data_IF_407391626563
#
_entry.id   IF_407391626563
#
_cell.length_a   1.000
_cell.length_b   1.000
_cell.length_c   1.000
_cell.angle_alpha   90.00
_cell.angle_beta   90.00
_cell.angle_gamma   90.00
#
_symmetry.space_group_name_H-M   'P 1'
#
loop_
_entity.id
_entity.type
_entity.pdbx_description
1 polymer ?
#
# COMPACT_ATOMS: atom_id res chain seq x y z
N UNK A 1 21.45 40.35 57.59
CA UNK A 1 21.87 40.82 56.65
C UNK A 1 22.60 39.08 56.37
N UNK A 2 22.17 38.05 56.89
CA UNK A 2 22.63 36.39 56.64
C UNK A 2 21.70 35.41 56.17
N UNK A 3 20.58 35.64 55.20
CA UNK A 3 19.72 35.05 55.32
C UNK A 3 18.97 34.44 53.59
N UNK A 4 20.24 35.02 52.74
CA UNK A 4 19.71 34.63 51.52
C UNK A 4 21.01 33.61 50.61
N UNK A 5 21.65 33.38 51.59
CA UNK A 5 22.71 32.23 50.75
C UNK A 5 22.10 31.07 51.13
N UNK A 6 21.17 30.43 51.29
CA UNK A 6 20.19 29.37 51.35
C UNK A 6 19.47 29.05 50.13
N UNK A 7 18.75 29.69 49.41
CA UNK A 7 18.33 30.06 47.94
C UNK A 7 19.03 29.59 46.71
N UNK A 8 20.41 28.97 46.84
CA UNK A 8 21.11 29.17 45.46
C UNK A 8 21.83 27.85 45.53
N UNK A 9 21.88 26.55 46.32
CA UNK A 9 22.63 25.80 46.28
C UNK A 9 22.07 24.36 46.80
N UNK A 10 20.53 24.01 46.15
CA UNK A 10 20.05 23.13 46.49
C UNK A 10 19.08 23.12 45.88
N UNK A 11 19.77 22.85 44.46
CA UNK A 11 18.45 22.93 43.20
C UNK A 11 19.30 22.76 41.54
N UNK A 12 20.32 21.82 42.09
CA UNK A 12 21.05 21.86 40.65
C UNK A 12 21.21 19.94 40.75
N UNK A 13 20.01 19.79 40.31
CA UNK A 13 18.95 18.50 39.88
C UNK A 13 17.63 19.08 39.54
N UNK A 14 17.48 19.60 38.20
CA UNK A 14 16.02 19.34 37.53
C UNK A 14 16.29 19.85 36.31
N UNK A 15 16.33 19.73 34.98
CA UNK A 15 15.92 19.62 33.21
C UNK A 15 17.16 20.32 32.47
N UNK A 16 17.90 19.46 32.53
CA UNK A 16 18.37 19.19 31.07
C UNK A 16 18.33 18.36 30.59
N UNK A 17 17.33 17.96 30.40
CA UNK A 17 16.59 16.95 28.92
C UNK A 17 17.36 18.49 28.06
N UNK A 18 18.26 18.09 26.85
CA UNK A 18 18.45 18.10 25.30
C UNK A 18 17.21 17.39 25.41
N UNK A 19 16.07 18.56 25.14
CA UNK A 19 15.48 18.26 23.60
C UNK A 19 16.18 18.47 22.61
N UNK A 20 16.73 16.63 22.02
CA UNK A 20 17.24 16.48 20.83
C UNK A 20 16.33 16.41 19.89
N UNK A 21 16.36 18.03 19.16
CA UNK A 21 14.66 17.73 18.19
C UNK A 21 14.71 16.25 17.37
N UNK A 22 13.73 15.66 17.17
CA UNK A 22 14.03 14.64 16.44
C UNK A 22 13.86 15.21 14.95
N UNK A 23 15.62 15.01 14.70
CA UNK A 23 16.26 15.66 13.50
C UNK A 23 16.52 14.46 13.06
N UNK A 24 15.86 13.74 11.76
CA UNK A 24 16.02 13.02 10.84
C UNK A 24 16.68 11.62 11.61
N UNK A 25 16.22 10.04 12.01
CA UNK A 25 16.70 9.10 11.44
C UNK A 25 17.83 8.56 11.76
N UNK A 26 18.16 8.77 13.05
CA UNK A 26 19.23 7.91 13.95
C UNK A 26 18.75 5.89 13.49
N UNK A 27 17.71 6.15 13.56
CA UNK A 27 17.83 4.38 12.97
C UNK A 27 18.02 4.03 11.72
N UNK A 28 18.06 5.39 10.86
CA UNK A 28 18.12 5.13 9.57
C UNK A 28 19.72 4.44 9.30
N UNK A 29 20.77 4.51 9.88
CA UNK A 29 22.13 3.30 9.44
C UNK A 29 22.25 2.47 9.95
N UNK A 30 21.27 1.65 11.08
CA UNK A 30 20.77 0.58 11.56
C UNK A 30 19.78 0.02 10.56
N UNK A 31 18.79 0.31 9.76
CA UNK A 31 17.53 -0.32 8.85
C UNK A 31 18.45 0.13 7.48
N UNK A 32 19.35 0.87 7.25
CA UNK A 32 20.14 0.78 5.90
C UNK A 32 20.98 -0.43 5.82
N UNK A 33 21.67 -0.36 6.82
CA UNK A 33 22.40 -1.98 7.18
C UNK A 33 21.33 -3.12 6.74
N UNK A 34 20.11 -2.99 7.50
CA UNK A 34 19.37 -4.21 7.50
C UNK A 34 19.37 -3.93 5.51
N UNK A 35 18.60 -2.93 5.35
CA UNK A 35 18.03 -3.51 3.93
C UNK A 35 19.10 -3.52 2.68
N UNK A 36 20.62 -3.27 3.18
CA UNK A 36 21.32 -3.84 1.73
C UNK A 36 21.70 -5.32 2.45
N UNK A 37 21.26 -6.23 3.51
CA UNK A 37 21.00 -7.50 3.95
C UNK A 37 19.99 -8.40 2.75
N UNK A 38 18.85 -7.66 2.86
CA UNK A 38 17.41 -7.47 2.70
C UNK A 38 17.49 -7.78 1.01
N UNK A 39 18.78 -6.66 0.81
CA UNK A 39 18.68 -6.65 -1.00
C UNK A 39 19.20 -7.88 -1.48
N UNK A 40 20.79 -8.19 -0.28
CA UNK A 40 21.37 -9.38 -1.00
C UNK A 40 20.61 -10.50 -0.84
N UNK A 41 19.64 -11.20 0.21
CA UNK A 41 19.06 -11.46 0.43
C UNK A 41 18.21 -12.18 -1.08
N UNK A 42 17.47 -11.22 -1.45
CA UNK A 42 16.72 -11.23 -2.26
C UNK A 42 17.22 -11.20 -3.90
N UNK A 43 18.72 -10.69 -4.00
CA UNK A 43 19.33 -10.77 -5.12
C UNK A 43 19.60 -12.30 -5.63
N UNK A 44 19.89 -13.29 -3.73
CA UNK A 44 20.45 -14.47 -3.87
C UNK A 44 19.11 -15.43 -3.92
N UNK A 45 17.73 -15.02 -4.21
CA UNK A 45 16.80 -15.86 -4.17
C UNK A 45 16.66 -16.53 -5.36
N UNK A 46 16.33 -17.98 -6.02
CA UNK A 46 15.65 -18.88 -7.17
C UNK A 46 14.58 -18.04 -7.04
N UNK A 47 15.09 -17.45 -9.22
CA UNK A 47 13.50 -16.86 -9.46
C UNK A 47 12.79 -17.88 -9.40
N UNK A 48 11.05 -18.10 -9.21
CA UNK A 48 10.15 -18.79 -8.91
C UNK A 48 9.10 -18.46 -8.30
N UNK A 49 8.24 -18.91 -8.70
CA UNK A 49 6.64 -18.90 -7.73
C UNK A 49 7.34 -19.44 -6.26
N UNK A 50 7.66 -18.58 -4.96
CA UNK A 50 8.19 -19.16 -3.93
C UNK A 50 7.25 -19.96 -2.87
N UNK A 51 7.47 -21.17 -2.73
CA UNK A 51 7.08 -22.19 -2.50
C UNK A 51 7.04 -21.64 -0.16
N UNK A 52 6.86 -22.29 0.67
CA UNK A 52 6.87 -21.82 2.14
C UNK A 52 8.00 -22.05 2.13
N UNK A 53 9.20 -23.29 1.62
CA UNK A 53 10.98 -23.43 2.02
C UNK A 53 11.45 -22.35 1.61
N UNK A 54 11.08 -21.54 0.47
CA UNK A 54 12.27 -20.45 0.00
C UNK A 54 11.91 -19.24 0.97
N UNK A 55 10.50 -19.00 1.49
CA UNK A 55 10.32 -17.91 2.73
C UNK A 55 11.02 -18.60 3.71
N UNK A 56 11.29 -19.94 4.18
CA UNK A 56 12.10 -19.75 5.44
C UNK A 56 13.40 -19.76 5.43
N UNK A 57 14.05 -19.97 4.49
CA UNK A 57 15.47 -20.28 3.84
C UNK A 57 15.82 -18.29 3.46
N UNK A 58 15.12 -17.68 3.36
CA UNK A 58 15.26 -16.25 3.09
C UNK A 58 15.02 -15.42 4.81
N UNK A 59 13.83 -16.46 5.40
CA UNK A 59 14.18 -15.49 6.65
C UNK A 59 15.01 -15.90 7.79
N UNK A 60 15.39 -17.04 7.50
CA UNK A 60 16.53 -17.89 8.40
C UNK A 60 17.86 -17.10 7.81
N UNK A 61 18.31 -16.41 6.52
CA UNK A 61 19.21 -15.86 6.39
C UNK A 61 19.59 -14.12 6.93
N UNK A 62 18.00 -13.62 6.81
CA UNK A 62 18.03 -12.27 7.47
C UNK A 62 18.35 -12.65 9.06
N UNK A 63 17.85 -13.55 9.56
CA UNK A 63 17.79 -13.64 11.16
C UNK A 63 19.46 -14.12 11.66
N UNK A 64 20.41 -14.61 10.53
CA UNK A 64 21.22 -15.26 10.61
C UNK A 64 22.43 -13.54 10.65
N UNK A 65 21.84 -12.74 9.30
CA UNK A 65 22.58 -11.96 8.74
C UNK A 65 22.08 -10.63 9.43
N UNK A 66 21.71 -10.58 10.09
CA UNK A 66 20.73 -8.99 11.06
C UNK A 66 21.59 -8.22 11.76
N UNK A 67 22.02 -7.59 11.61
CA UNK A 67 22.65 -5.79 12.05
C UNK A 67 21.78 -6.15 13.32
N UNK A 68 20.75 -6.57 14.10
CA UNK A 68 20.33 -7.00 15.31
C UNK A 68 20.76 -8.07 16.05
N UNK A 69 21.31 -8.90 15.00
CA UNK A 69 22.46 -9.87 16.01
C UNK A 69 21.08 -11.07 16.22
N UNK A 70 21.52 -11.69 17.64
CA UNK A 70 20.74 -12.51 18.39
C UNK A 70 19.59 -11.08 19.12
N UNK A 71 19.33 -10.50 19.37
CA UNK A 71 18.62 -9.44 19.63
C UNK A 71 17.17 -9.72 18.24
N UNK A 72 17.34 -9.59 17.34
CA UNK A 72 16.14 -9.46 15.92
C UNK A 72 15.00 -10.39 16.28
N UNK A 73 15.27 -11.43 16.78
CA UNK A 73 13.75 -12.10 16.94
C UNK A 73 13.26 -11.90 18.50
N UNK A 74 13.80 -11.52 19.66
CA UNK A 74 12.72 -11.17 20.81
C UNK A 74 12.90 -9.68 21.10
N UNK A 75 13.54 -8.60 20.57
CA UNK A 75 13.60 -7.37 20.73
C UNK A 75 12.79 -6.94 19.25
N UNK A 76 12.96 -7.12 18.06
CA UNK A 76 12.45 -6.85 16.84
C UNK A 76 11.05 -7.68 16.51
N UNK A 77 11.15 -8.65 16.28
CA UNK A 77 10.17 -9.58 16.14
C UNK A 77 8.92 -10.24 16.74
N UNK A 78 9.51 -10.29 18.17
CA UNK A 78 8.48 -10.34 18.86
C UNK A 78 8.07 -9.48 19.87
N UNK A 79 8.48 -8.52 19.44
CA UNK A 79 7.73 -6.96 19.92
C UNK A 79 7.13 -5.86 18.78
N UNK A 80 5.86 -6.32 18.92
CA UNK A 80 5.10 -5.73 17.75
C UNK A 80 5.03 -3.95 17.66
N UNK A 81 5.42 -3.78 18.92
CA UNK A 81 5.73 -2.04 18.33
C UNK A 81 7.04 -1.53 18.04
N UNK A 82 8.06 -2.60 18.10
CA UNK A 82 9.42 -2.03 17.49
C UNK A 82 9.36 -2.81 15.65
N UNK A 83 8.61 -4.12 15.91
CA UNK A 83 8.50 -4.75 14.63
C UNK A 83 7.79 -3.41 13.70
N UNK A 84 6.72 -2.66 14.09
CA UNK A 84 5.94 -1.95 13.31
C UNK A 84 6.96 -0.75 12.97
N UNK A 85 8.08 -0.39 13.45
CA UNK A 85 8.65 0.50 13.68
C UNK A 85 9.87 0.28 12.58
N UNK A 86 10.22 -0.80 12.81
CA UNK A 86 11.40 -1.25 11.82
C UNK A 86 10.62 -1.84 10.61
N UNK A 87 9.32 -2.05 10.43
CA UNK A 87 9.08 -2.62 9.32
C UNK A 87 8.50 -1.17 8.66
N UNK A 88 8.15 -0.27 9.04
CA UNK A 88 8.13 1.42 8.79
C UNK A 88 9.41 1.81 7.62
N UNK A 89 10.24 1.97 8.76
CA UNK A 89 11.61 2.07 8.16
C UNK A 89 12.12 1.28 6.90
N UNK A 90 12.11 -0.28 6.83
CA UNK A 90 12.27 -0.63 5.54
C UNK A 90 11.55 -0.51 4.50
N UNK A 91 10.33 0.09 4.85
CA UNK A 91 9.64 0.11 3.52
C UNK A 91 10.06 1.79 3.04
N UNK A 92 9.77 2.77 4.01
CA UNK A 92 10.51 3.89 3.45
C UNK A 92 12.00 4.17 2.99
N UNK A 93 12.69 3.21 3.01
CA UNK A 93 14.12 2.36 2.36
C UNK A 93 13.63 2.57 1.06
N UNK A 94 12.91 1.49 1.12
CA UNK A 94 12.62 0.53 -0.49
C UNK A 94 11.94 1.96 -1.11
N UNK A 95 10.96 3.18 -0.47
CA UNK A 95 10.35 4.29 -1.27
C UNK A 95 11.46 4.78 -2.04
N UNK A 96 12.70 5.33 -1.29
CA UNK A 96 13.60 6.18 -1.53
C UNK A 96 14.72 5.41 -2.63
N UNK A 97 14.80 4.26 -2.25
CA UNK A 97 15.70 3.55 -3.60
C UNK A 97 14.98 3.37 -4.81
N UNK A 98 13.35 3.20 -4.47
CA UNK A 98 12.62 2.89 -6.04
C UNK A 98 12.40 4.69 -6.34
N UNK A 99 12.61 5.64 -6.03
CA UNK A 99 12.33 7.20 -6.66
C UNK A 99 10.74 7.38 -5.81
N UNK A 100 9.82 6.37 -5.17
CA UNK A 100 8.66 6.36 -5.28
C UNK A 100 8.14 7.38 -3.99
N UNK A 101 7.21 8.53 -4.58
CA UNK A 101 6.88 9.59 -3.75
C UNK A 101 5.47 9.74 -3.20
N UNK A 102 5.14 7.93 -2.88
CA UNK A 102 4.26 7.80 -1.81
C UNK A 102 4.26 8.50 -0.45
N UNK A 103 3.34 8.77 0.22
CA UNK A 103 3.00 8.83 1.78
C UNK A 103 3.42 7.68 2.43
N UNK A 104 4.25 7.23 3.23
CA UNK A 104 4.68 6.10 4.23
C UNK A 104 3.35 5.77 4.98
N UNK A 105 2.76 6.43 5.11
CA UNK A 105 1.60 6.13 6.29
C UNK A 105 0.23 5.39 5.27
N UNK A 106 0.11 6.04 3.99
CA UNK A 106 -0.51 4.99 2.61
C UNK A 106 -0.05 3.75 2.75
N UNK A 107 1.51 3.94 2.52
CA UNK A 107 1.73 2.03 2.05
C UNK A 107 1.88 1.37 3.08
N UNK A 108 2.18 1.92 4.43
CA UNK A 108 2.37 1.46 5.34
C UNK A 108 0.57 0.61 5.83
N UNK A 109 -0.27 1.62 5.57
CA UNK A 109 -1.47 1.23 5.94
C UNK A 109 -1.78 0.51 4.84
N UNK A 110 -1.18 0.10 3.34
CA UNK A 110 -1.64 -0.43 2.77
C UNK A 110 -0.95 -2.36 2.75
N UNK A 111 0.26 -2.43 3.31
CA UNK A 111 1.14 -3.71 3.48
C UNK A 111 1.17 -4.18 4.69
N UNK A 112 0.65 -3.24 6.12
CA UNK A 112 1.09 -3.52 7.76
C UNK A 112 -0.31 -3.95 8.04
N UNK A 113 -1.19 -2.73 7.80
CA UNK A 113 -2.31 -2.92 8.85
C UNK A 113 -3.76 -3.23 8.87
N UNK A 114 -3.83 -4.37 7.68
CA UNK A 114 -5.24 -4.08 6.89
C UNK A 114 -5.14 -6.18 6.60
N UNK A 115 -4.34 -6.78 7.18
CA UNK A 115 -4.30 -8.17 7.21
C UNK A 115 -4.22 -8.85 8.38
N UNK A 116 -5.10 -9.04 9.37
CA UNK A 116 -5.40 -9.36 10.61
C UNK A 116 -4.61 -10.78 10.49
N UNK A 117 -4.90 -11.60 9.86
CA UNK A 117 -4.55 -13.12 9.79
C UNK A 117 -3.18 -13.17 10.05
N UNK A 118 -1.99 -12.26 9.89
CA UNK A 118 -1.02 -12.48 9.44
C UNK A 118 0.02 -11.95 10.71
N UNK A 119 1.40 -12.76 10.96
CA UNK A 119 1.83 -12.54 12.41
C UNK A 119 3.37 -11.62 11.85
N UNK A 120 3.87 -10.86 12.61
CA UNK A 120 5.29 -10.05 12.15
C UNK A 120 5.92 -10.87 11.39
N UNK A 121 6.56 -12.42 12.09
CA UNK A 121 7.15 -13.31 10.94
C UNK A 121 6.63 -13.37 9.28
N UNK A 122 5.34 -13.70 9.31
CA UNK A 122 4.67 -13.92 7.97
C UNK A 122 5.12 -12.56 7.01
N UNK A 123 4.71 -11.68 7.67
CA UNK A 123 4.94 -10.07 7.02
C UNK A 123 6.46 -10.12 6.61
N UNK A 124 7.53 -10.05 7.48
CA UNK A 124 9.01 -10.14 7.05
C UNK A 124 8.99 -11.59 5.83
N UNK A 125 8.26 -12.72 5.99
CA UNK A 125 9.00 -13.49 5.18
C UNK A 125 8.07 -12.89 3.46
N UNK A 126 6.89 -12.24 3.48
CA UNK A 126 6.57 -11.53 2.23
C UNK A 126 7.09 -10.63 1.64
N UNK A 127 7.43 -9.43 2.79
CA UNK A 127 8.61 -8.75 1.86
C UNK A 127 9.75 -9.11 1.34
N UNK A 128 10.48 -10.17 2.05
CA UNK A 128 11.69 -10.85 1.38
C UNK A 128 11.21 -10.98 0.19
N UNK A 129 10.38 -11.95 0.11
CA UNK A 129 10.25 -13.27 -1.03
C UNK A 129 9.37 -12.11 -2.33
N UNK A 130 8.97 -11.47 -1.94
CA UNK A 130 7.72 -10.81 -3.24
C UNK A 130 8.39 -9.69 -3.41
N UNK A 131 9.40 -8.79 -3.01
CA UNK A 131 9.69 -7.71 -2.49
C UNK A 131 9.70 -7.10 -4.24
N UNK A 132 10.09 -7.62 -5.36
CA UNK A 132 9.75 -7.27 -6.45
C UNK A 132 8.76 -6.64 -6.93
N UNK A 133 7.57 -7.76 -6.70
CA UNK A 133 6.28 -7.37 -6.67
C UNK A 133 5.35 -6.24 -5.97
N UNK A 134 5.94 -6.26 -4.78
CA UNK A 134 5.83 -5.01 -4.15
C UNK A 134 6.26 -3.43 -4.93
N UNK A 135 7.67 -3.24 -5.23
CA UNK A 135 7.75 -2.68 -5.97
C UNK A 135 7.46 -2.29 -7.11
N UNK A 136 6.39 -3.33 -8.13
CA UNK A 136 6.13 -3.21 -9.12
C UNK A 136 4.35 -2.17 -8.43
N UNK A 137 4.02 -3.05 -7.34
CA UNK A 137 2.74 -2.35 -6.48
C UNK A 137 2.87 -0.98 -6.25
N UNK A 138 4.31 -0.87 -5.87
CA UNK A 138 4.51 1.17 -5.31
C UNK A 138 4.23 1.81 -6.75
N UNK A 139 4.74 1.24 -7.71
CA UNK A 139 5.25 2.07 -9.06
C UNK A 139 3.61 2.14 -9.60
N UNK A 140 2.65 1.26 -10.01
CA UNK A 140 1.40 1.09 -10.30
C UNK A 140 0.86 2.26 -9.41
N UNK A 141 0.50 2.07 -8.29
CA UNK A 141 0.15 3.58 -6.68
C UNK A 141 0.96 4.60 -7.46
N UNK A 142 2.20 5.10 -7.63
CA UNK A 142 2.65 6.40 -7.74
C UNK A 142 1.99 6.69 -8.98
N UNK A 143 2.02 6.25 -9.76
CA UNK A 143 1.20 6.40 -11.60
C UNK A 143 -0.23 7.17 -11.09
N UNK A 144 -0.80 5.88 -10.63
CA UNK A 144 -2.34 6.23 -10.10
C UNK A 144 -2.10 7.41 -9.10
N UNK A 145 -0.92 8.06 -8.51
CA UNK A 145 -1.01 9.38 -7.64
C UNK A 145 -1.08 10.62 -8.70
N UNK A 146 -0.15 10.35 -9.62
CA UNK A 146 0.55 11.36 -10.41
C UNK A 146 -1.21 12.04 -11.33
N UNK A 147 -2.29 10.50 -11.33
CA UNK A 147 -3.00 11.49 -12.15
C UNK A 147 -4.44 12.37 -11.14
N UNK A 148 -4.42 11.67 -9.97
CA UNK A 148 -5.53 11.89 -8.78
C UNK A 148 -4.73 12.70 -7.50
N UNK A 149 -3.42 12.87 -7.76
CA UNK A 149 -3.44 13.91 -6.48
C UNK A 149 -3.43 13.85 -4.99
N UNK A 150 -4.61 14.51 -4.29
CA UNK A 150 -4.69 14.26 -2.91
C UNK A 150 -6.14 13.37 -2.95
N UNK A 151 -6.63 12.98 -3.61
CA UNK A 151 -8.33 11.97 -3.71
C UNK A 151 -8.17 10.58 -3.24
N UNK A 152 -7.01 10.15 -3.15
CA UNK A 152 -6.59 8.80 -3.24
C UNK A 152 -6.56 8.27 -2.08
N UNK A 153 -5.82 8.94 -1.10
CA UNK A 153 -5.34 8.79 0.19
C UNK A 153 -6.86 8.12 1.34
N UNK A 154 -7.69 9.06 1.23
CA UNK A 154 -9.04 8.82 1.84
C UNK A 154 -9.88 7.43 0.92
N UNK A 155 -9.78 7.67 -0.36
CA UNK A 155 -10.84 6.60 -1.06
C UNK A 155 -10.27 5.12 -1.00
N UNK A 156 -8.73 5.20 -1.04
CA UNK A 156 -8.81 3.65 -1.01
C UNK A 156 -8.03 2.95 0.26
N UNK A 157 -7.90 3.59 0.99
CA UNK A 157 -7.77 3.28 2.51
C UNK A 157 -9.17 2.96 3.29
N UNK A 158 -10.32 3.73 2.93
CA UNK A 158 -12.03 3.63 3.80
C UNK A 158 -12.62 2.47 2.69
N UNK A 159 -11.58 1.54 1.86
CA UNK A 159 -12.73 0.73 1.11
C UNK A 159 -12.63 -1.17 2.20
N UNK A 160 -11.99 -1.29 3.13
CA UNK A 160 -12.12 -2.37 3.86
C UNK A 160 -12.73 -1.43 5.36
N UNK A 161 -14.25 -2.77 5.35
CA UNK A 161 -14.85 -2.64 6.56
C UNK A 161 -14.66 -4.51 7.37
N UNK A 162 -13.53 -4.23 8.09
CA UNK A 162 -13.56 -5.65 8.85
C UNK A 162 -14.62 -5.18 9.60
N UNK A 163 -15.82 -6.18 9.44
CA UNK A 163 -17.36 -6.13 9.96
C UNK A 163 -17.45 -7.02 10.68
N UNK A 164 -17.59 -6.60 11.99
CA UNK A 164 -18.54 -6.86 13.24
C UNK A 164 -19.77 -7.30 12.32
N UNK A 165 -20.22 -8.61 12.49
CA UNK A 165 -21.53 -8.47 11.94
C UNK A 165 -23.25 -7.87 12.17
N UNK A 166 -22.39 -7.24 13.40
CA UNK A 166 -23.55 -6.11 13.81
C UNK A 166 -23.50 -5.08 12.79
N UNK A 167 -22.92 -4.36 11.85
CA UNK A 167 -22.96 -3.34 10.96
C UNK A 167 -23.52 -3.05 9.97
N UNK A 168 -24.57 -4.41 10.01
CA UNK A 168 -25.63 -4.02 8.42
C UNK A 168 -26.70 -2.72 9.03
N UNK A 169 -27.54 -2.51 7.81
CA UNK A 169 -27.23 -2.76 6.34
C UNK A 169 -25.98 -1.96 5.97
N UNK A 170 -25.09 -2.24 4.57
CA UNK A 170 -24.10 -1.76 4.41
C UNK A 170 -24.44 -1.31 2.93
N UNK A 171 -24.31 -0.12 2.65
CA UNK A 171 -24.16 0.58 1.47
C UNK A 171 -23.20 1.08 1.07
N UNK A 172 -22.70 0.65 -0.06
CA UNK A 172 -21.80 0.52 -0.84
C UNK A 172 -21.59 2.09 -1.83
N UNK A 173 -20.16 2.75 -1.87
CA UNK A 173 -20.40 4.08 -2.70
C UNK A 173 -20.04 3.65 -3.88
N UNK A 174 -19.25 4.39 -4.63
CA UNK A 174 -18.72 4.43 -6.01
C UNK A 174 -17.72 3.20 -6.12
N UNK A 175 -17.33 2.63 -5.06
CA UNK A 175 -16.26 1.60 -4.90
C UNK A 175 -16.40 0.32 -4.07
N UNK A 176 -15.45 -0.61 -4.57
CA UNK A 176 -15.54 -2.35 -4.66
C UNK A 176 -15.42 -1.91 -3.04
N UNK A 177 -16.08 -2.77 -1.74
CA UNK A 177 -15.63 -2.94 -0.68
C UNK A 177 -15.05 -3.98 0.09
N UNK A 178 -14.22 -4.44 0.49
CA UNK A 178 -13.85 -5.80 1.15
C UNK A 178 -14.51 -6.32 2.26
N UNK A 179 -15.09 -7.28 2.81
CA UNK A 179 -15.86 -7.40 3.93
C UNK A 179 -15.38 -9.17 4.51
N UNK A 180 -14.84 -9.22 5.93
CA UNK A 180 -14.22 -10.47 6.35
C UNK A 180 -16.21 -10.93 7.50
N UNK A 181 -16.16 -11.89 6.87
CA UNK A 181 -17.39 -13.03 7.71
C UNK A 181 -16.77 -14.11 8.13
N UNK A 182 -16.48 -14.38 9.23
CA UNK A 182 -16.14 -16.23 9.59
C UNK A 182 -15.08 -16.44 8.81
N UNK A 183 -14.40 -15.58 8.70
CA UNK A 183 -12.89 -15.74 7.97
C UNK A 183 -13.21 -16.17 6.61
N UNK A 184 -14.35 -15.89 6.40
CA UNK A 184 -14.54 -15.83 4.22
C UNK A 184 -14.41 -14.33 3.92
N UNK A 185 -13.92 -13.82 3.19
CA UNK A 185 -13.25 -12.89 2.46
C UNK A 185 -14.48 -12.54 1.17
N UNK A 186 -15.13 -11.71 1.20
CA UNK A 186 -16.07 -11.33 0.35
C UNK A 186 -15.96 -9.92 -0.53
N UNK A 187 -16.29 -9.93 -1.68
CA UNK A 187 -15.59 -8.05 -2.33
C UNK A 187 -17.07 -7.87 -2.96
N UNK A 188 -17.84 -6.61 -2.58
CA UNK A 188 -18.80 -6.14 -2.59
C UNK A 188 -18.66 -4.91 -3.90
N UNK A 189 -19.50 -5.30 -5.16
CA UNK A 189 -18.82 -4.04 -6.05
C UNK A 189 -19.85 -3.33 -5.66
N UNK A 190 -19.16 -1.61 -6.54
CA UNK A 190 -19.70 -0.18 -6.19
C UNK A 190 -21.24 -0.27 -6.18
N UNK A 191 -22.12 0.58 -5.75
CA UNK A 191 -23.39 0.96 -6.13
C UNK A 191 -24.41 -0.61 -6.00
N UNK A 192 -23.60 -1.70 -4.91
CA UNK A 192 -24.56 -2.84 -3.99
C UNK A 192 -25.19 -2.05 -2.77
N UNK A 193 -26.39 -2.86 -2.55
CA UNK A 193 -26.73 -2.68 -1.13
C UNK A 193 -27.17 -3.85 -0.87
N UNK A 194 -26.41 -4.64 0.76
CA UNK A 194 -26.99 -5.55 0.92
C UNK A 194 -27.11 -5.45 2.24
N UNK A 195 -28.60 -5.75 2.76
CA UNK A 195 -29.40 -5.18 4.16
C UNK A 195 -28.93 -6.20 5.28
N UNK A 196 -28.40 -7.63 5.24
CA UNK A 196 -28.07 -8.28 5.71
C UNK A 196 -26.71 -9.07 5.84
N UNK A 197 -26.50 -10.25 6.84
CA UNK A 197 -24.91 -11.26 6.04
C UNK A 197 -25.58 -12.11 5.81
N UNK A 198 -27.43 -12.42 5.48
CA UNK A 198 -27.58 -13.67 4.78
C UNK A 198 -28.06 -12.98 3.00
N UNK A 199 -27.82 -11.69 2.73
CA UNK A 199 -27.62 -11.17 1.43
C UNK A 199 -26.11 -11.36 0.99
N UNK A 200 -24.83 -11.85 1.96
CA UNK A 200 -23.98 -12.24 1.27
C UNK A 200 -24.23 -13.82 0.21
N UNK A 201 -23.64 -13.81 -0.48
CA UNK A 201 -24.36 -15.05 -1.73
C UNK A 201 -22.54 -15.22 -2.08
N UNK A 202 -22.49 -16.74 -2.63
CA UNK A 202 -21.53 -16.89 -3.02
C UNK A 202 -20.87 -15.99 -4.50
N UNK A 203 -21.37 -15.49 -4.83
CA UNK A 203 -21.37 -14.35 -5.71
C UNK A 203 -20.16 -13.44 -5.56
N UNK A 204 -20.44 -13.17 -4.47
CA UNK A 204 -18.92 -11.97 -4.06
C UNK A 204 -18.18 -12.67 -2.85
N UNK A 205 -18.18 -13.98 -3.04
CA UNK A 205 -16.63 -14.83 -2.51
C UNK A 205 -15.83 -14.39 -3.21
N UNK A 206 -14.20 -13.68 -2.67
CA UNK A 206 -13.30 -13.04 -2.71
C UNK A 206 -12.37 -14.00 -2.79
N UNK A 207 -11.89 -14.99 -3.57
CA UNK A 207 -10.68 -15.21 -4.29
C UNK A 207 -9.42 -14.90 -4.69
N UNK A 208 -8.42 -14.64 -4.15
CA UNK A 208 -7.31 -14.16 -4.63
C UNK A 208 -6.15 -14.87 -4.11
N UNK A 209 -5.06 -15.12 -4.97
CA UNK A 209 -3.67 -15.95 -4.73
C UNK A 209 -2.81 -14.74 -4.41
N UNK A 210 -2.72 -13.26 -4.32
CA UNK A 210 -2.20 -12.90 -3.51
C UNK A 210 -2.80 -12.59 -2.14
N UNK A 211 -2.66 -10.81 -1.75
CA UNK A 211 -3.22 -10.02 -0.29
C UNK A 211 -4.46 -9.41 -1.04
N UNK A 212 -5.71 -10.07 -0.55
CA UNK A 212 -6.87 -9.26 -1.47
C UNK A 212 -7.21 -8.15 -1.42
N UNK A 213 -6.95 -7.10 0.40
CA UNK A 213 -6.58 -6.20 0.16
C UNK A 213 -6.34 -5.15 -1.40
N UNK A 214 -5.03 -5.65 -1.38
CA UNK A 214 -4.17 -5.20 -2.60
C UNK A 214 -4.50 -5.54 -3.80
N UNK A 215 -5.42 -6.74 -4.06
CA UNK A 215 -6.07 -6.45 -5.32
C UNK A 215 -7.38 -5.89 -5.36
N UNK A 216 -8.02 -5.54 -4.27
CA UNK A 216 -9.05 -4.52 -4.29
C UNK A 216 -8.93 -3.10 -3.85
N UNK A 217 -7.75 -3.00 -3.95
CA UNK A 217 -7.23 -1.17 -4.13
C UNK A 217 -6.60 -1.11 -5.72
N UNK A 218 -6.13 -2.24 -5.98
CA UNK A 218 -5.83 -2.12 -7.78
C UNK A 218 -7.29 -2.00 -8.80
N UNK A 219 -8.15 -2.71 -8.01
CA UNK A 219 -9.55 -2.29 -8.44
C UNK A 219 -10.10 -1.26 -8.04
N UNK A 220 -10.12 -0.17 -7.12
CA UNK A 220 -10.47 0.48 -6.95
C UNK A 220 -9.90 1.93 -7.65
N UNK A 221 -8.42 1.88 -7.36
CA UNK A 221 -7.82 2.82 -8.06
C UNK A 221 -8.12 2.74 -9.93
N UNK A 222 -8.77 1.50 -10.77
CA UNK A 222 -9.00 1.66 -11.45
C UNK A 222 -10.60 2.12 -11.83
N UNK A 223 -11.17 1.71 -11.03
CA UNK A 223 -12.86 2.51 -11.08
C UNK A 223 -12.38 4.04 -10.32
N UNK A 224 -11.62 4.34 -9.94
CA UNK A 224 -11.53 5.97 -9.57
C UNK A 224 -11.09 6.57 -10.98
N UNK A 225 -9.86 6.58 -11.82
CA UNK A 225 -9.18 6.89 -12.45
C UNK A 225 -9.97 6.65 -14.00
N UNK A 226 -10.92 5.52 -14.05
CA UNK A 226 -12.21 5.60 -15.01
C UNK A 226 -13.20 6.27 -14.65
N UNK A 227 -13.84 7.20 -13.63
CA UNK A 227 -14.83 7.96 -13.64
C UNK A 227 -14.83 9.50 -14.19
N UNK A 228 -15.81 9.61 -14.43
CA UNK A 228 -16.02 10.97 -14.92
C UNK A 228 -15.37 12.09 -14.66
N UNK A 229 -15.10 12.16 -13.51
CA UNK A 229 -14.90 13.27 -12.15
C UNK A 229 -13.17 13.55 -13.05
N UNK A 230 -12.47 12.83 -12.59
CA UNK A 230 -11.16 12.60 -12.92
C UNK A 230 -11.17 13.19 -14.66
N UNK A 231 -12.01 12.15 -15.35
CA UNK A 231 -11.40 12.18 -16.56
C UNK A 231 -12.02 14.00 -17.45
N UNK A 232 -13.13 14.79 -17.00
CA UNK A 232 -13.02 15.78 -17.16
C UNK A 232 -12.11 16.89 -17.11
N UNK A 233 -11.17 16.96 -15.95
CA UNK A 233 -10.27 17.28 -15.56
C UNK A 233 -8.64 17.34 -16.44
N UNK A 234 -8.94 16.69 -17.58
CA UNK A 234 -7.86 16.57 -18.33
C UNK A 234 -7.33 17.06 -19.61
N UNK A 235 -6.60 17.82 -19.30
CA UNK A 235 -6.05 19.53 -20.50
C UNK A 235 -5.21 18.29 -20.87
N UNK A 236 -4.26 17.34 -20.64
CA UNK A 236 -4.01 16.75 -22.19
C UNK A 236 -3.96 15.23 -22.07
N UNK A 237 -4.39 14.74 -23.31
CA UNK A 237 -5.03 13.34 -23.19
C UNK A 237 -3.68 12.26 -23.51
N UNK A 238 -2.64 13.32 -23.99
CA UNK A 238 -1.58 12.20 -24.50
C UNK A 238 -0.85 11.54 -23.17
N UNK A 239 -0.98 12.89 -22.25
CA UNK A 239 -0.29 12.17 -20.96
C UNK A 239 -0.84 10.95 -20.01
N UNK A 240 -2.57 11.30 -20.06
CA UNK A 240 -3.24 9.95 -19.63
C UNK A 240 -2.93 9.05 -20.19
N UNK A 241 -3.15 9.12 -21.56
CA UNK A 241 -3.38 7.69 -22.51
C UNK A 241 -1.72 7.42 -22.19
N UNK A 242 -0.43 7.52 -21.57
CA UNK A 242 0.64 7.14 -21.36
C UNK A 242 0.81 6.34 -20.21
N UNK A 243 -0.21 7.58 -19.05
CA UNK A 243 -0.45 6.53 -17.71
C UNK A 243 -0.76 5.66 -17.63
N UNK A 244 -2.07 5.42 -18.21
CA UNK A 244 -3.28 4.61 -18.19
C UNK A 244 -2.23 3.43 -18.66
N UNK A 245 -1.94 3.48 -19.96
CA UNK A 245 -1.16 2.13 -20.30
C UNK A 245 -0.22 1.53 -19.46
N UNK A 246 0.60 2.71 -19.10
CA UNK A 246 1.80 2.09 -18.00
C UNK A 246 1.21 1.21 -16.45
N UNK A 247 -0.14 2.06 -16.22
CA UNK A 247 -0.73 1.28 -15.10
C UNK A 247 -1.26 -0.29 -15.56
N UNK A 248 -1.82 -0.04 -16.73
CA UNK A 248 -2.76 -1.51 -17.34
C UNK A 248 -1.42 -2.18 -17.66
N UNK A 249 -0.10 -1.91 -18.12
CA UNK A 249 0.96 -2.79 -18.04
C UNK A 249 1.59 -3.42 -17.43
N UNK A 250 1.66 -2.79 -16.19
CA UNK A 250 2.01 -2.87 -14.74
C UNK A 250 1.24 -4.09 -14.37
N UNK A 251 0.20 -3.91 -14.24
CA UNK A 251 -0.81 -4.51 -13.89
C UNK A 251 -0.99 -6.22 -14.11
N UNK A 252 -0.22 -6.01 -15.28
CA UNK A 252 -0.65 -7.25 -16.46
C UNK A 252 0.65 -8.26 -16.24
N UNK A 253 1.45 -7.87 -15.37
CA UNK A 253 3.05 -8.29 -15.30
C UNK A 253 2.75 -8.83 -13.49
N UNK A 254 1.57 -8.18 -12.86
CA UNK A 254 1.59 -9.12 -11.57
C UNK A 254 0.69 -10.39 -11.47
N UNK A 255 2.11 -11.11 -10.61
CA UNK A 255 1.55 -12.79 -11.06
C UNK A 255 0.51 -13.37 -9.90
N UNK A 256 0.39 -12.94 -8.92
CA UNK A 256 -0.76 -13.15 -7.89
C UNK A 256 -2.03 -12.27 -8.04
N UNK A 257 -2.34 -11.47 -8.33
CA UNK A 257 -3.43 -10.37 -9.01
C UNK A 257 -4.39 -10.85 -10.17
N UNK A 258 -5.62 -10.61 -9.80
CA UNK A 258 -6.56 -10.95 -10.80
C UNK A 258 -7.43 -9.77 -10.69
N UNK A 259 -6.82 -8.69 -11.64
CA UNK A 259 -7.24 -7.21 -11.34
C UNK A 259 -8.74 -7.49 -12.66
N UNK A 260 -9.46 -7.85 -12.39
CA UNK A 260 -10.89 -7.95 -12.98
C UNK A 260 -11.58 -7.17 -13.66
N UNK A 261 -11.73 -5.91 -13.51
CA UNK A 261 -11.85 -4.84 -13.54
C UNK A 261 -10.91 -3.79 -14.60
N UNK A 262 -9.60 -4.76 -15.32
CA UNK A 262 -8.30 -3.93 -15.93
C UNK A 262 -9.42 -3.77 -17.50
N UNK A 263 -9.91 -4.79 -17.95
CA UNK A 263 -10.79 -4.33 -19.30
C UNK A 263 -11.31 -2.61 -19.71
N UNK A 264 -12.29 -2.34 -18.09
CA UNK A 264 -12.64 -1.02 -18.22
C UNK A 264 -11.41 0.09 -18.71
N UNK A 265 -10.36 0.24 -18.03
CA UNK A 265 -9.21 1.12 -18.27
C UNK A 265 -8.73 0.64 -20.08
N UNK A 266 -8.18 -0.48 -20.29
CA UNK A 266 -8.47 -0.79 -21.42
C UNK A 266 -9.18 -0.05 -22.55
N UNK A 267 -10.41 -0.30 -22.38
CA UNK A 267 -11.78 0.53 -22.79
C UNK A 267 -11.57 1.67 -23.04
N UNK A 268 -11.09 2.17 -22.55
CA UNK A 268 -11.09 3.75 -22.45
C UNK A 268 -9.40 4.22 -22.72
N UNK A 269 -8.66 3.58 -22.89
CA UNK A 269 -7.11 3.58 -23.18
C UNK A 269 -7.43 3.76 -24.99
N UNK A 270 -8.25 2.50 -25.49
CA UNK A 270 -8.59 2.46 -26.67
C UNK A 270 -9.80 3.70 -27.08
N UNK A 271 -10.80 4.28 -26.31
CA UNK A 271 -11.58 4.88 -26.69
C UNK A 271 -10.53 6.35 -27.05
N UNK A 272 -9.63 6.66 -26.11
CA UNK A 272 -8.87 7.98 -25.94
C UNK A 272 -7.64 7.82 -27.50
N UNK A 273 -7.60 6.86 -27.78
CA UNK A 273 -6.51 6.88 -28.70
C UNK A 273 -7.69 6.42 -30.15
N UNK A 274 -8.50 6.31 -30.35
CA UNK A 274 -9.55 6.49 -31.29
C UNK A 274 -9.69 7.99 -31.06
N UNK A 275 -9.88 9.11 -30.37
CA UNK A 275 -10.05 10.80 -30.24
C UNK A 275 -9.12 11.04 -30.49
N UNK A 276 -7.94 10.57 -30.54
CA UNK A 276 -6.53 11.19 -30.49
C UNK A 276 -6.63 11.16 -32.41
N UNK A 277 -7.00 10.08 -32.87
CA UNK A 277 -6.41 9.83 -33.90
C UNK A 277 -7.65 10.48 -34.81
N UNK A 278 -8.78 11.07 -34.68
CA UNK A 278 -10.01 11.20 -35.37
C UNK A 278 -10.07 12.96 -35.55
N UNK A 279 -9.63 13.33 -33.82
CA UNK A 279 -9.97 14.77 -33.77
C UNK A 279 -8.77 15.99 -33.76
N UNK A 280 -8.92 17.06 -34.14
CA UNK A 280 -7.55 18.11 -34.24
C UNK A 280 -7.57 18.57 -32.75
N UNK A 281 -8.65 18.77 -31.81
CA UNK A 281 -8.98 19.11 -30.40
C UNK A 281 -9.52 18.28 -30.00
N UNK A 282 -8.81 17.23 -29.36
CA UNK A 282 -8.85 15.93 -28.98
C UNK A 282 -9.50 15.75 -27.43
N UNK A 283 -8.44 16.79 -26.64
CA UNK A 283 -9.13 16.91 -25.74
C UNK A 283 -10.78 17.84 -25.01
N UNK A 284 -11.34 18.56 -25.91
CA UNK A 284 -12.59 19.13 -26.29
C UNK A 284 -13.79 18.39 -26.82
N UNK A 285 -12.62 17.15 -27.46
CA UNK A 285 -14.46 16.15 -27.79
C UNK A 285 -14.04 15.16 -26.85
N UNK A 286 -13.12 14.46 -26.05
CA UNK A 286 -13.17 13.65 -24.70
C UNK A 286 -14.12 14.46 -23.40
N UNK A 287 -13.56 15.89 -23.28
CA UNK A 287 -14.66 16.04 -22.26
C UNK A 287 -16.47 16.73 -22.60
N UNK A 288 -16.58 16.42 -24.16
CA UNK A 288 -17.84 16.38 -24.50
C UNK A 288 -18.53 15.17 -24.45
N UNK A 289 -17.58 14.04 -24.38
CA UNK A 289 -18.15 12.49 -24.54
C UNK A 289 -18.29 12.48 -22.85
N UNK A 290 -17.49 12.79 -22.05
CA UNK A 290 -17.63 12.65 -20.61
C UNK A 290 -18.54 13.14 -19.57
N UNK A 291 -19.32 14.22 -20.43
CA UNK A 291 -19.96 15.39 -19.46
C UNK A 291 -21.88 14.89 -19.69
N UNK A 292 -21.93 13.41 -20.16
CA UNK A 292 -23.33 13.44 -21.06
C UNK A 292 -23.58 12.03 -20.16
#
# INVERSE_FOLDING_TARGET
MLSDISKQTTRLILNEYIEIPFIFDLRFPCSMKEFEIIQNIHNNLPYGDADMTIKDQAYAKLKENSFYKNYFEDAIINNEYLFEQYYRDQLTILLVDCKIQLDIEFVFSLVYNRNSMKTPTDRIKYYLVYHDELKQLLKILNYGFEVLKDDINKTLIDTENALNPNYFPLKTNDYYKLITVDNVIYQIPPNTVIDNAEGLSEKFLFECDGEPFVENCLMNLIELITTPKYIQVINNIQNILMIYARISLEISNLRRYTVDNLEKLKAIINLLTSILALYDEPSKVFQMIMTK
#
